data_IF_078248164104
#
_entry.id   IF_078248164104
#
_cell.length_a   1.000
_cell.length_b   1.000
_cell.length_c   1.000
_cell.angle_alpha   90.00
_cell.angle_beta   90.00
_cell.angle_gamma   90.00
#
_symmetry.space_group_name_H-M   'P 1'
#
loop_
_entity.id
_entity.type
_entity.pdbx_description
1 polymer ?
#
# COMPACT_ATOMS: atom_id res chain seq x y z
N UNK A 1 -14.64 14.70 -20.15
CA UNK A 1 -14.99 13.20 -20.56
C UNK A 1 -14.25 13.13 -22.64
N UNK A 2 -14.60 12.27 -22.82
CA UNK A 2 -13.74 11.83 -24.34
C UNK A 2 -14.61 13.25 -25.32
N UNK A 3 -13.70 14.56 -25.89
CA UNK A 3 -13.77 15.75 -26.80
C UNK A 3 -14.98 15.74 -27.44
N UNK A 4 -15.76 14.66 -27.96
CA UNK A 4 -17.29 14.81 -28.79
C UNK A 4 -18.32 14.63 -27.67
N UNK A 5 -18.18 14.69 -26.72
CA UNK A 5 -18.54 14.52 -25.65
C UNK A 5 -20.06 15.72 -25.88
N UNK A 6 -21.47 15.98 -26.30
CA UNK A 6 -21.95 17.04 -26.67
C UNK A 6 -23.37 17.20 -25.15
N UNK A 7 -24.23 18.07 -24.62
CA UNK A 7 -25.36 17.84 -24.19
C UNK A 7 -26.37 17.15 -25.47
N UNK A 8 -27.01 16.36 -24.76
CA UNK A 8 -28.48 16.11 -25.60
C UNK A 8 -30.31 16.52 -24.82
N UNK A 9 -30.82 16.61 -25.19
CA UNK A 9 -32.30 16.78 -24.75
C UNK A 9 -32.54 15.02 -24.65
N UNK A 10 -32.81 14.74 -23.82
CA UNK A 10 -33.08 13.20 -23.23
C UNK A 10 -34.30 13.53 -21.72
N UNK A 11 -34.92 12.42 -21.98
CA UNK A 11 -36.11 12.32 -20.48
C UNK A 11 -36.41 13.78 -19.96
N UNK A 12 -36.53 14.65 -20.88
CA UNK A 12 -37.03 16.24 -20.56
C UNK A 12 -36.19 16.70 -20.35
N UNK A 13 -34.45 16.21 -20.09
CA UNK A 13 -33.33 17.78 -19.87
C UNK A 13 -32.58 17.63 -20.70
N UNK A 14 -32.22 18.86 -20.73
CA UNK A 14 -30.78 18.76 -21.66
C UNK A 14 -29.66 18.63 -21.02
N UNK A 15 -28.78 17.58 -20.54
CA UNK A 15 -27.86 17.42 -20.29
C UNK A 15 -26.93 16.79 -20.85
N UNK A 16 -25.67 16.23 -20.31
CA UNK A 16 -24.49 15.22 -20.43
C UNK A 16 -25.37 13.53 -20.10
N UNK A 17 -25.12 13.57 -21.18
CA UNK A 17 -25.98 11.46 -20.44
C UNK A 17 -24.90 10.87 -20.63
N UNK A 18 -24.73 9.85 -19.62
CA UNK A 18 -23.83 8.45 -19.48
C UNK A 18 -24.61 7.33 -19.34
N UNK A 19 -24.71 6.15 -20.70
CA UNK A 19 -24.82 4.79 -20.98
C UNK A 19 -24.16 3.85 -20.24
N UNK A 20 -24.20 3.02 -19.35
CA UNK A 20 -24.10 1.90 -18.98
C UNK A 20 -24.68 0.51 -19.75
N UNK A 21 -23.66 0.43 -20.25
CA UNK A 21 -24.60 -1.23 -20.43
C UNK A 21 -23.87 -2.44 -19.93
N UNK A 22 -24.00 -3.39 -19.67
CA UNK A 22 -23.51 -4.60 -19.90
C UNK A 22 -23.01 -5.48 -20.51
N UNK A 23 -21.68 -5.51 -21.44
CA UNK A 23 -21.47 -5.61 -22.59
C UNK A 23 -21.60 -7.15 -22.72
N UNK A 24 -20.91 -8.35 -21.89
CA UNK A 24 -21.16 -9.71 -21.92
C UNK A 24 -21.54 -9.72 -20.09
N UNK A 25 -22.16 -11.18 -20.37
CA UNK A 25 -22.60 -11.92 -18.80
C UNK A 25 -23.88 -11.66 -18.36
N UNK A 26 -24.81 -12.18 -17.26
CA UNK A 26 -25.58 -12.14 -16.89
C UNK A 26 -25.40 -11.73 -15.44
N UNK A 27 -26.16 -11.09 -14.48
CA UNK A 27 -26.05 -11.23 -13.09
C UNK A 27 -26.92 -12.50 -12.57
N UNK A 28 -26.65 -13.11 -11.56
CA UNK A 28 -27.64 -13.96 -10.47
C UNK A 28 -28.79 -13.25 -10.19
N UNK A 29 -28.33 -11.84 -9.61
CA UNK A 29 -29.17 -10.74 -8.84
C UNK A 29 -28.34 -9.53 -9.30
N UNK A 30 -29.09 -8.56 -9.92
CA UNK A 30 -28.74 -7.28 -10.61
C UNK A 30 -28.27 -6.59 -9.24
N UNK A 31 -27.16 -5.74 -9.81
CA UNK A 31 -26.60 -4.85 -8.63
C UNK A 31 -27.91 -3.88 -8.69
N UNK A 32 -27.52 -3.03 -7.12
CA UNK A 32 -28.44 -1.95 -7.14
C UNK A 32 -26.86 -0.54 -6.44
N UNK A 33 -27.64 0.10 -7.84
CA UNK A 33 -26.68 1.24 -7.49
C UNK A 33 -26.80 2.13 -6.31
N UNK A 34 -26.21 2.17 -5.38
CA UNK A 34 -26.51 2.91 -3.69
C UNK A 34 -26.19 4.35 -4.11
N UNK A 35 -25.29 5.14 -4.31
CA UNK A 35 -25.04 6.24 -4.88
C UNK A 35 -24.30 6.49 -6.13
N UNK A 36 -24.29 7.67 -6.71
CA UNK A 36 -23.36 7.96 -7.36
C UNK A 36 -22.96 9.54 -7.28
N UNK A 37 -21.00 9.67 -6.51
CA UNK A 37 -20.94 10.58 -6.03
C UNK A 37 -19.97 10.94 -7.54
N UNK A 38 -20.14 12.18 -7.30
CA UNK A 38 -19.08 13.40 -8.47
C UNK A 38 -17.96 13.97 -7.64
N UNK A 39 -16.71 14.18 -8.33
CA UNK A 39 -15.43 14.41 -8.17
C UNK A 39 -14.84 13.82 -6.38
N UNK A 40 -15.27 12.96 -6.41
CA UNK A 40 -15.16 11.84 -5.05
C UNK A 40 -13.48 11.18 -5.77
N UNK A 41 -12.86 10.99 -4.82
CA UNK A 41 -11.00 9.83 -4.41
C UNK A 41 -10.95 9.53 -3.71
N UNK A 42 -10.58 8.04 -3.77
CA UNK A 42 -9.83 7.27 -2.34
C UNK A 42 -9.01 8.06 -1.90
N UNK A 43 -9.48 7.98 -0.87
CA UNK A 43 -8.16 9.04 0.14
C UNK A 43 -7.90 7.81 1.63
N UNK A 44 -6.69 8.16 2.07
CA UNK A 44 -5.80 7.05 2.94
C UNK A 44 -5.81 7.66 4.08
N UNK A 45 -5.84 7.47 5.32
CA UNK A 45 -5.10 8.35 6.49
C UNK A 45 -3.63 8.49 6.36
N UNK A 46 -3.07 8.97 5.83
CA UNK A 46 -1.67 9.10 5.61
C UNK A 46 -1.27 10.65 6.12
N UNK A 47 0.52 10.82 6.43
CA UNK A 47 1.23 12.13 6.67
C UNK A 47 1.94 11.79 5.56
N UNK A 48 2.47 12.43 4.61
CA UNK A 48 3.35 12.37 3.63
C UNK A 48 4.33 13.59 4.01
N UNK A 49 5.91 12.50 3.97
CA UNK A 49 7.06 13.52 4.52
C UNK A 49 8.18 12.91 3.10
N UNK A 50 8.67 14.04 2.69
CA UNK A 50 9.54 14.47 1.36
C UNK A 50 10.73 14.96 2.07
N UNK A 51 11.77 14.52 1.39
CA UNK A 51 13.34 14.74 1.01
C UNK A 51 13.85 14.73 2.71
N UNK A 52 13.64 13.43 3.65
CA UNK A 52 14.02 13.28 4.94
C UNK A 52 15.72 12.43 4.39
N UNK A 53 16.58 13.43 4.83
CA UNK A 53 18.13 12.69 4.91
C UNK A 53 17.94 11.76 6.22
N UNK A 54 18.51 9.99 5.92
CA UNK A 54 18.37 9.06 6.64
C UNK A 54 19.41 8.61 7.17
N UNK A 55 20.63 9.27 6.28
CA UNK A 55 22.07 9.77 7.24
C UNK A 55 23.24 9.48 5.88
N UNK A 56 24.57 9.56 6.51
CA UNK A 56 25.34 9.35 5.78
C UNK A 56 26.29 7.95 5.64
N UNK A 57 26.26 7.35 4.27
CA UNK A 57 27.18 6.04 4.26
C UNK A 57 28.29 6.43 5.00
N UNK A 58 28.92 4.95 5.31
CA UNK A 58 30.37 5.44 5.53
C UNK A 58 31.19 4.14 5.01
N UNK A 59 30.34 3.56 3.55
CA UNK A 59 30.60 2.55 2.92
C UNK A 59 31.22 1.07 3.10
N UNK A 60 30.22 0.99 4.17
CA UNK A 60 30.88 -0.51 5.08
C UNK A 60 29.31 -1.34 4.85
N UNK A 61 29.59 -2.60 4.81
CA UNK A 61 28.83 -3.59 4.64
C UNK A 61 27.17 -3.38 5.71
N UNK A 62 26.30 -4.08 5.26
CA UNK A 62 25.23 -3.83 5.97
C UNK A 62 24.84 -2.55 6.53
N UNK A 63 24.65 -1.58 6.44
CA UNK A 63 24.62 -0.62 6.92
C UNK A 63 23.09 -0.22 7.34
N UNK A 64 22.57 0.44 8.17
CA UNK A 64 21.57 0.68 9.06
C UNK A 64 20.97 1.85 8.71
N UNK A 65 20.20 2.58 8.65
CA UNK A 65 19.12 3.62 8.33
C UNK A 65 17.87 4.00 9.17
N UNK A 66 17.42 4.93 10.27
CA UNK A 66 15.99 4.42 10.66
C UNK A 66 15.48 5.96 10.05
N UNK A 67 13.94 5.89 9.38
CA UNK A 67 13.46 6.85 9.65
C UNK A 67 12.92 7.58 11.05
N UNK A 68 12.61 9.07 10.95
CA UNK A 68 12.37 9.70 12.04
C UNK A 68 10.76 9.64 12.31
N UNK A 69 9.84 9.31 11.32
CA UNK A 69 8.52 8.82 11.95
C UNK A 69 8.00 7.41 11.09
N UNK A 70 7.44 6.59 12.02
CA UNK A 70 7.40 5.29 11.97
C UNK A 70 5.96 5.21 12.79
N UNK A 71 5.07 4.11 11.60
CA UNK A 71 5.34 3.44 11.23
C UNK A 71 5.72 3.70 9.51
N UNK A 72 6.10 2.76 8.71
CA UNK A 72 6.16 3.58 7.01
C UNK A 72 5.31 2.70 6.33
N UNK A 73 4.52 3.53 5.49
CA UNK A 73 3.13 2.56 4.89
C UNK A 73 3.79 2.37 3.62
N UNK A 74 3.07 1.16 2.12
CA UNK A 74 4.25 0.90 1.70
C UNK A 74 4.64 1.80 0.29
N UNK A 75 5.62 1.69 -0.16
CA UNK A 75 5.94 2.96 -1.21
C UNK A 75 6.62 3.26 -1.11
N UNK A 76 7.87 3.92 0.09
CA UNK A 76 8.43 4.72 0.44
C UNK A 76 9.73 4.81 -1.09
N UNK A 77 9.91 5.63 -1.34
CA UNK A 77 11.07 6.05 -2.31
C UNK A 77 12.23 6.58 -1.81
N UNK A 78 13.36 5.89 -1.79
CA UNK A 78 15.28 5.84 -1.16
C UNK A 78 15.53 6.29 -2.17
N UNK A 79 16.25 7.07 -2.26
CA UNK A 79 17.36 7.53 -2.83
C UNK A 79 18.50 7.33 -2.76
N UNK A 80 19.98 6.79 -3.08
CA UNK A 80 20.96 6.82 -2.94
C UNK A 80 22.02 7.81 -3.39
N UNK A 81 23.27 8.27 -3.22
CA UNK A 81 23.68 9.27 -3.58
C UNK A 81 24.88 8.29 -3.97
N UNK A 82 25.24 8.48 -5.66
CA UNK A 82 26.58 7.21 -6.42
C UNK A 82 27.24 8.78 -6.64
N UNK A 83 28.90 8.01 -6.77
CA UNK A 83 29.62 8.75 -7.44
C UNK A 83 30.25 8.82 -8.72
N UNK A 84 29.33 7.76 -9.45
CA UNK A 84 29.51 7.07 -10.64
C UNK A 84 28.29 7.11 -11.76
N UNK A 85 28.17 7.15 -12.95
CA UNK A 85 27.04 6.49 -14.07
C UNK A 85 26.74 5.02 -13.95
N UNK A 86 25.89 4.70 -13.70
CA UNK A 86 25.36 3.31 -13.83
C UNK A 86 25.55 2.61 -14.78
N UNK A 87 26.51 1.87 -15.40
CA UNK A 87 26.32 1.38 -16.16
C UNK A 87 25.32 1.06 -16.84
N UNK A 88 25.94 0.50 -18.67
CA UNK A 88 24.64 0.35 -19.24
C UNK A 88 23.29 -0.83 -18.69
N UNK A 89 23.98 -2.26 -18.33
CA UNK A 89 23.52 -2.82 -17.93
C UNK A 89 22.55 -2.47 -16.50
N UNK A 90 23.19 -2.22 -15.48
CA UNK A 90 22.95 -1.83 -14.40
C UNK A 90 21.99 -0.80 -14.34
N UNK A 91 22.03 0.40 -15.40
CA UNK A 91 20.74 1.64 -15.34
C UNK A 91 19.89 0.81 -16.48
N UNK A 92 19.88 -0.21 -17.24
CA UNK A 92 18.50 -0.94 -17.99
C UNK A 92 17.76 -1.52 -16.74
N UNK A 93 18.30 -2.24 -16.02
CA UNK A 93 17.95 -3.31 -14.46
C UNK A 93 17.25 -1.87 -13.65
N UNK A 94 17.32 -0.73 -13.40
CA UNK A 94 17.28 0.65 -12.48
C UNK A 94 16.01 0.62 -13.07
N UNK A 95 15.75 0.67 -14.34
CA UNK A 95 14.80 1.68 -14.69
C UNK A 95 13.99 0.44 -15.13
N UNK A 96 13.79 -0.64 -15.38
CA UNK A 96 12.92 -1.72 -15.17
C UNK A 96 11.95 -2.19 -13.75
N UNK A 97 13.32 -1.61 -12.79
CA UNK A 97 12.57 -2.31 -11.68
C UNK A 97 11.25 -0.78 -10.77
N UNK A 98 12.29 0.14 -11.12
CA UNK A 98 12.22 1.66 -10.39
C UNK A 98 11.21 2.56 -11.51
N UNK A 99 11.49 2.23 -12.43
CA UNK A 99 11.24 3.21 -13.76
C UNK A 99 11.40 4.51 -14.84
N UNK A 100 11.32 5.38 -15.18
CA UNK A 100 12.26 6.18 -15.84
C UNK A 100 12.60 7.03 -15.33
N UNK A 101 12.23 7.62 -14.13
CA UNK A 101 12.60 8.55 -12.94
C UNK A 101 13.55 8.00 -11.70
N UNK A 102 13.72 7.10 -12.05
CA UNK A 102 14.70 6.62 -11.08
C UNK A 102 15.95 7.30 -10.83
N UNK A 103 16.68 7.52 -12.06
CA UNK A 103 17.63 8.38 -12.12
C UNK A 103 17.79 9.33 -12.38
N UNK A 104 17.99 10.51 -11.20
CA UNK A 104 18.80 11.89 -10.92
C UNK A 104 19.80 11.89 -11.49
N UNK A 105 20.16 13.21 -12.44
CA UNK A 105 21.41 13.32 -12.89
C UNK A 105 21.26 15.12 -12.93
N UNK A 106 22.23 15.71 -11.96
CA UNK A 106 22.24 17.10 -11.86
C UNK A 106 23.84 17.00 -12.69
N UNK A 107 23.62 17.97 -13.36
CA UNK A 107 25.29 17.99 -14.53
C UNK A 107 25.83 19.93 -14.18
N UNK A 108 27.11 19.91 -14.67
CA UNK A 108 27.45 21.32 -14.28
C UNK A 108 27.64 21.93 -15.64
N UNK A 109 27.77 23.54 -15.73
CA UNK A 109 27.70 23.74 -17.37
C UNK A 109 28.55 23.11 -18.25
N UNK A 110 29.38 22.15 -17.86
CA UNK A 110 30.20 21.38 -18.92
C UNK A 110 29.69 20.12 -19.32
N UNK A 111 28.27 19.85 -19.08
CA UNK A 111 27.85 18.86 -18.80
C UNK A 111 28.18 17.54 -17.79
N UNK A 112 29.37 17.67 -17.70
CA UNK A 112 29.60 16.57 -16.47
C UNK A 112 28.57 16.46 -15.31
N UNK A 113 28.27 15.10 -14.72
CA UNK A 113 27.68 14.83 -13.81
C UNK A 113 28.34 15.41 -12.14
N UNK A 114 27.57 16.49 -11.51
CA UNK A 114 27.95 16.67 -10.20
C UNK A 114 27.36 16.23 -9.59
N UNK A 115 25.98 15.87 -9.10
CA UNK A 115 25.32 14.60 -8.32
C UNK A 115 24.22 13.72 -9.16
N UNK A 116 24.75 12.45 -8.77
CA UNK A 116 23.74 11.27 -8.87
C UNK A 116 22.76 10.08 -8.06
N UNK A 117 21.60 10.49 -8.23
CA UNK A 117 21.05 10.33 -7.33
C UNK A 117 20.30 8.66 -7.98
N UNK A 118 20.58 7.55 -7.36
CA UNK A 118 19.82 6.58 -7.74
C UNK A 118 18.53 5.83 -7.03
N UNK A 119 17.36 5.64 -7.27
CA UNK A 119 16.30 5.42 -6.77
C UNK A 119 16.69 3.67 -6.27
N UNK A 120 16.73 3.54 -5.12
CA UNK A 120 16.98 1.70 -4.82
C UNK A 120 15.71 1.15 -4.51
N UNK A 121 15.68 -0.68 -5.14
CA UNK A 121 14.37 -0.99 -4.65
C UNK A 121 14.72 -1.69 -3.52
N UNK A 122 13.19 -1.67 -2.92
CA UNK A 122 12.46 -2.11 -1.87
C UNK A 122 12.74 -4.00 -1.77
N UNK A 123 13.18 -4.72 -1.22
CA UNK A 123 13.00 -6.54 -1.18
C UNK A 123 13.05 -7.10 0.33
N UNK A 124 12.46 -7.86 -0.19
CA UNK A 124 11.57 -8.57 1.23
C UNK A 124 13.45 -9.36 1.82
N UNK A 125 14.07 -9.52 0.95
CA UNK A 125 15.49 -10.53 1.53
C UNK A 125 16.50 -10.16 0.74
N UNK A 126 17.96 -9.87 0.82
CA UNK A 126 18.73 -10.37 -0.26
C UNK A 126 19.28 -11.87 -0.71
N UNK A 127 18.47 -12.56 -0.75
CA UNK A 127 18.94 -13.73 -0.94
C UNK A 127 18.67 -13.81 -2.27
N UNK A 128 18.32 -13.06 -3.10
CA UNK A 128 17.96 -13.32 -5.27
C UNK A 128 18.78 -11.88 -5.76
N UNK A 129 19.62 -11.24 -4.59
CA UNK A 129 20.26 -9.92 -4.78
C UNK A 129 21.63 -10.21 -5.28
N UNK A 130 21.94 -9.44 -6.47
CA UNK A 130 23.60 -9.20 -6.58
C UNK A 130 24.24 -8.45 -6.53
N UNK A 131 25.50 -8.44 -6.23
CA UNK A 131 26.55 -7.47 -5.85
C UNK A 131 26.43 -5.71 -6.14
N UNK A 132 25.61 -5.78 -7.33
CA UNK A 132 25.48 -4.77 -8.26
C UNK A 132 24.09 -4.01 -7.87
N UNK A 133 23.38 -4.44 -7.29
CA UNK A 133 21.48 -4.75 -7.56
C UNK A 133 21.48 -3.78 -6.13
N UNK A 134 21.03 -2.58 -6.61
CA UNK A 134 20.69 -1.37 -5.61
C UNK A 134 19.22 -2.05 -5.02
N UNK A 135 19.17 -2.73 -3.97
CA UNK A 135 18.41 -3.42 -2.96
C UNK A 135 18.51 -3.15 -1.59
N UNK A 136 17.80 -2.69 -0.82
CA UNK A 136 16.86 -2.28 0.39
C UNK A 136 16.00 -3.23 1.17
N UNK A 137 16.23 -3.75 2.45
CA UNK A 137 15.27 -4.23 2.92
C UNK A 137 14.65 -2.90 4.34
N UNK A 138 13.37 -2.62 4.22
CA UNK A 138 12.80 -2.27 4.99
C UNK A 138 11.64 -2.94 6.07
N UNK A 139 12.64 -2.56 7.49
CA UNK A 139 11.15 -3.05 8.58
C UNK A 139 10.25 -1.55 9.40
N UNK A 140 8.87 -1.45 8.43
CA UNK A 140 8.07 -0.60 8.13
C UNK A 140 7.61 -0.26 9.78
N UNK A 141 7.54 -1.32 10.62
CA UNK A 141 7.16 -1.09 11.75
C UNK A 141 8.16 -0.15 13.02
N UNK A 142 9.24 -0.39 12.65
CA UNK A 142 10.00 0.80 13.22
C UNK A 142 11.10 1.58 12.71
N UNK A 143 10.83 1.34 11.07
CA UNK A 143 11.32 2.19 9.93
C UNK A 143 12.46 1.72 9.55
N UNK A 144 13.36 0.93 9.79
CA UNK A 144 14.47 0.60 10.09
C UNK A 144 14.53 0.24 8.56
N UNK A 145 16.19 0.87 8.05
CA UNK A 145 16.21 0.16 6.08
C UNK A 145 18.07 -0.19 6.55
N UNK A 146 17.96 -1.72 5.79
CA UNK A 146 18.90 -2.21 5.91
C UNK A 146 19.59 -2.02 4.38
N UNK A 147 21.38 -2.05 4.14
CA UNK A 147 21.65 -2.01 2.63
C UNK A 147 22.27 -3.61 2.57
N UNK A 148 22.73 -4.08 1.45
CA UNK A 148 23.82 -5.16 1.26
C UNK A 148 24.95 -5.45 1.74
N UNK A 149 25.40 -6.25 1.96
CA UNK A 149 27.43 -6.57 2.10
C UNK A 149 28.19 -6.39 1.21
N UNK A 150 27.41 -6.15 0.18
CA UNK A 150 28.42 -6.31 -1.29
C UNK A 150 28.45 -7.56 -2.06
N UNK A 151 27.81 -8.87 -1.58
CA UNK A 151 27.83 -9.82 -2.28
C UNK A 151 26.60 -9.92 -2.58
N UNK A 152 25.58 -9.52 -1.59
CA UNK A 152 23.97 -9.65 -1.90
C UNK A 152 23.42 -8.69 -1.69
N UNK A 153 22.92 -7.64 -2.37
CA UNK A 153 23.08 -6.63 -2.68
C UNK A 153 24.05 -5.51 -2.58
N UNK A 154 24.31 -4.34 -3.42
CA UNK A 154 25.21 -3.18 -2.93
C UNK A 154 25.29 -2.38 -1.63
N UNK A 155 26.64 -1.75 -1.69
CA UNK A 155 26.67 -1.47 -0.38
C UNK A 155 26.19 0.67 -0.75
N UNK A 156 25.71 0.77 0.11
CA UNK A 156 25.53 2.63 -0.01
C UNK A 156 26.62 3.22 -0.38
N UNK A 157 27.12 3.79 -1.64
CA UNK A 157 28.75 4.64 -1.80
C UNK A 157 28.97 5.10 -0.45
N UNK A 158 30.22 5.64 -0.07
CA UNK A 158 30.50 6.24 0.90
C UNK A 158 30.21 7.89 1.12
N UNK A 159 29.24 8.15 1.41
CA UNK A 159 29.35 10.22 1.47
C UNK A 159 28.02 10.96 2.45
N UNK A 160 28.15 11.92 2.58
CA UNK A 160 27.13 12.75 3.42
C UNK A 160 25.81 12.79 2.92
N UNK A 161 24.95 12.87 3.71
CA UNK A 161 23.38 12.68 3.61
C UNK A 161 23.56 11.51 2.10
N UNK A 162 24.22 10.76 2.11
CA UNK A 162 24.15 9.91 1.06
C UNK A 162 22.53 9.21 0.68
N UNK A 163 21.93 9.08 1.84
CA UNK A 163 20.57 8.17 1.93
C UNK A 163 19.67 9.22 2.04
N UNK A 164 18.48 9.68 1.09
CA UNK A 164 17.48 10.22 1.16
C UNK A 164 16.43 9.61 1.35
N UNK A 165 15.05 9.70 1.87
CA UNK A 165 13.80 9.20 1.90
C UNK A 165 13.11 10.48 1.24
N UNK A 166 13.09 10.23 -0.24
CA UNK A 166 12.85 11.36 -0.97
C UNK A 166 10.87 11.38 -0.84
N UNK A 167 10.69 10.51 -0.58
CA UNK A 167 8.87 10.57 -0.33
C UNK A 167 8.51 8.92 0.34
N UNK A 168 7.97 9.25 1.44
CA UNK A 168 7.22 8.53 2.41
C UNK A 168 6.06 8.63 2.90
N UNK A 169 5.34 7.93 3.05
CA UNK A 169 4.16 7.96 4.28
C UNK A 169 3.98 7.61 5.30
N UNK A 170 3.13 8.07 6.41
CA UNK A 170 3.29 7.67 8.00
C UNK A 170 2.41 7.97 8.56
N UNK A 171 1.70 6.90 9.44
CA UNK A 171 0.02 7.22 9.84
C UNK A 171 -0.19 5.52 9.85
N UNK A 172 -1.54 5.70 9.54
CA UNK A 172 -2.37 4.44 9.67
C UNK A 172 -3.68 3.91 10.95
N UNK A 173 -3.29 3.11 11.54
CA UNK A 173 -3.76 3.00 12.92
C UNK A 173 -5.44 2.83 12.73
N UNK A 174 -6.10 2.47 13.78
CA UNK A 174 -7.46 2.67 14.21
C UNK A 174 -7.89 3.84 14.64
N UNK A 175 -6.80 5.17 14.39
CA UNK A 175 -7.50 6.35 14.24
C UNK A 175 -7.50 7.20 12.94
N UNK A 176 -7.37 6.27 12.07
CA UNK A 176 -7.84 6.93 11.04
C UNK A 176 -9.44 6.41 10.50
N UNK A 177 -10.13 5.60 11.26
CA UNK A 177 -11.29 4.99 11.14
C UNK A 177 -12.26 6.34 12.01
N UNK A 178 -12.78 6.57 11.00
CA UNK A 178 -13.65 8.00 11.23
C UNK A 178 -15.24 7.70 10.44
N UNK A 179 -16.32 8.79 11.48
CA UNK A 179 -18.08 8.60 10.31
C UNK A 179 -17.77 9.28 8.93
N UNK A 180 -18.82 8.86 9.06
CA UNK A 180 -18.92 9.63 7.50
C UNK A 180 -19.18 11.52 8.00
N UNK A 181 -18.86 12.44 6.96
CA UNK A 181 -19.11 13.48 6.66
C UNK A 181 -18.00 14.31 8.30
N UNK A 182 -17.01 13.43 8.54
CA UNK A 182 -16.27 13.69 10.08
C UNK A 182 -14.94 14.63 9.06
N UNK A 183 -14.40 14.66 7.87
CA UNK A 183 -13.24 14.79 7.57
C UNK A 183 -13.67 15.95 6.22
N UNK A 184 -13.74 17.25 6.90
CA UNK A 184 -14.51 18.28 6.72
C UNK A 184 -13.28 19.50 6.43
N UNK A 185 -12.01 18.70 7.15
CA UNK A 185 -11.23 19.92 7.25
C UNK A 185 -10.08 20.03 5.90
N UNK A 186 -9.27 20.85 5.18
CA UNK A 186 -8.64 20.65 4.63
C UNK A 186 -6.77 21.10 5.34
N UNK A 187 -6.45 20.53 5.41
CA UNK A 187 -4.84 20.74 6.57
C UNK A 187 -3.74 21.53 5.57
N UNK A 188 -4.14 21.04 4.09
CA UNK A 188 -3.48 21.79 2.79
C UNK A 188 -4.21 22.57 2.54
N UNK A 189 -4.49 24.04 1.88
CA UNK A 189 -5.54 24.36 0.83
C UNK A 189 -5.05 24.19 -0.29
N UNK A 190 -6.32 24.11 -1.12
CA UNK A 190 -6.00 23.57 -2.79
C UNK A 190 -6.80 24.16 -3.34
N UNK A 191 -6.12 24.95 -4.35
CA UNK A 191 -6.96 26.35 -5.09
C UNK A 191 -8.30 25.42 -5.86
N UNK A 192 -9.02 26.50 -5.80
CA UNK A 192 -10.40 26.18 -6.47
C UNK A 192 -11.46 24.97 -5.67
N UNK A 193 -10.60 24.56 -4.53
CA UNK A 193 -11.39 23.91 -3.57
C UNK A 193 -12.45 24.30 -2.89
N UNK A 194 -13.63 24.44 -2.62
CA UNK A 194 -14.58 25.18 -1.81
C UNK A 194 -14.72 24.43 -0.13
N UNK A 195 -14.54 23.36 -0.50
CA UNK A 195 -15.05 21.96 0.84
C UNK A 195 -14.64 20.27 0.71
N UNK A 196 -14.33 19.96 1.42
CA UNK A 196 -14.14 18.55 1.68
C UNK A 196 -14.75 17.65 2.20
N UNK A 197 -15.27 16.54 1.94
CA UNK A 197 -16.38 15.67 2.70
C UNK A 197 -15.98 13.97 2.57
N UNK A 198 -16.36 13.54 3.37
CA UNK A 198 -16.08 11.81 3.29
C UNK A 198 -17.23 11.47 3.66
N UNK A 199 -18.01 11.10 2.38
CA UNK A 199 -19.74 10.12 2.22
C UNK A 199 -19.91 9.25 2.93
N UNK A 200 -18.58 8.31 3.04
CA UNK A 200 -18.62 7.17 3.67
C UNK A 200 -17.60 7.07 4.65
N UNK A 201 -17.85 6.97 6.02
CA UNK A 201 -16.90 6.16 6.78
C UNK A 201 -15.61 5.29 6.60
N UNK A 202 -14.50 6.43 7.11
CA UNK A 202 -13.33 5.97 6.81
C UNK A 202 -12.69 4.36 7.64
N UNK A 203 -12.59 3.46 7.02
CA UNK A 203 -12.47 2.20 7.33
C UNK A 203 -11.16 1.67 6.94
N UNK A 204 -10.58 0.47 7.66
CA UNK A 204 -9.21 -0.49 7.42
C UNK A 204 -8.30 0.07 8.10
N UNK A 205 -8.68 1.20 8.53
CA UNK A 205 -7.27 1.30 9.47
C UNK A 205 -6.93 0.31 11.02
N UNK A 206 -6.03 -0.35 11.07
CA UNK A 206 -5.96 -0.74 12.50
C UNK A 206 -4.74 -0.84 12.74
N UNK A 207 -4.14 -0.96 14.01
CA UNK A 207 -3.47 -0.25 14.69
C UNK A 207 -2.54 -1.93 14.65
N UNK A 208 -0.70 -1.39 14.87
CA UNK A 208 -0.09 -2.60 14.83
C UNK A 208 -0.10 -3.77 15.73
N UNK A 209 0.60 -5.14 15.09
CA UNK A 209 0.19 -6.31 15.81
C UNK A 209 0.94 -6.14 17.64
N UNK A 210 0.22 -6.57 18.37
CA UNK A 210 1.00 -6.46 19.50
C UNK A 210 2.08 -7.92 19.80
N UNK A 211 2.80 -7.91 20.62
CA UNK A 211 3.72 -8.93 20.46
C UNK A 211 2.54 -9.98 21.35
N UNK A 212 1.69 -9.84 22.11
CA UNK A 212 0.67 -10.71 22.51
C UNK A 212 -0.18 -11.79 21.05
N UNK A 213 -0.34 -11.25 20.35
CA UNK A 213 -1.18 -11.28 19.27
C UNK A 213 0.21 -12.09 18.70
N UNK A 214 1.17 -11.55 18.30
CA UNK A 214 2.18 -12.14 17.59
C UNK A 214 2.68 -13.56 18.29
N UNK A 215 2.85 -13.92 19.20
CA UNK A 215 2.79 -15.03 19.88
C UNK A 215 2.05 -15.94 19.61
N UNK A 216 0.22 -15.83 19.60
CA UNK A 216 -0.61 -16.38 19.37
C UNK A 216 -0.29 -16.63 17.52
N UNK A 217 -0.09 -15.64 17.13
CA UNK A 217 0.99 -16.15 15.28
C UNK A 217 1.55 -16.73 15.11
N UNK A 218 2.32 -16.45 15.68
CA UNK A 218 4.17 -17.53 14.85
C UNK A 218 3.78 -19.07 15.03
N UNK A 219 3.59 -20.05 16.10
CA UNK A 219 3.44 -21.24 16.34
C UNK A 219 2.31 -21.50 15.11
N UNK A 220 1.23 -21.14 14.56
CA UNK A 220 0.40 -21.72 13.72
C UNK A 220 1.08 -20.78 11.88
N UNK A 221 2.17 -20.10 11.98
CA UNK A 221 2.86 -20.08 10.51
C UNK A 221 3.30 -20.50 10.41
N UNK A 222 4.14 -21.48 11.46
CA UNK A 222 4.84 -22.39 11.34
C UNK A 222 4.22 -23.76 10.95
N UNK A 223 3.36 -24.28 11.84
CA UNK A 223 2.05 -25.48 11.23
C UNK A 223 1.62 -25.40 9.99
N UNK A 224 1.00 -24.07 9.76
CA UNK A 224 0.57 -24.32 8.27
C UNK A 224 1.50 -23.84 7.25
N UNK A 225 2.36 -22.81 7.53
CA UNK A 225 3.77 -22.62 6.62
C UNK A 225 2.87 -22.31 4.98
N UNK A 226 1.64 -20.94 5.79
CA UNK A 226 1.01 -20.44 4.11
C UNK A 226 0.16 -21.29 3.50
N UNK A 227 0.22 -22.41 4.06
CA UNK A 227 -0.63 -23.08 3.14
C UNK A 227 -2.19 -23.65 3.82
N UNK A 228 -3.06 -23.70 3.18
CA UNK A 228 -4.46 -23.99 3.38
C UNK A 228 -4.30 -25.77 3.65
N UNK A 229 -4.20 -26.08 4.37
CA UNK A 229 -4.75 -28.01 4.22
C UNK A 229 -5.47 -28.63 4.98
N UNK A 230 -5.97 -27.75 6.07
CA UNK A 230 -6.85 -28.27 7.30
C UNK A 230 -7.75 -27.38 7.17
N UNK A 231 -9.30 -27.50 7.91
CA UNK A 231 -10.24 -26.82 7.97
C UNK A 231 -9.62 -25.43 9.16
N UNK A 232 -9.22 -25.57 9.97
CA UNK A 232 -8.75 -24.67 10.66
C UNK A 232 -7.22 -23.89 10.02
N UNK A 233 -6.59 -24.36 9.20
CA UNK A 233 -6.00 -24.17 8.21
C UNK A 233 -6.03 -22.31 7.31
N UNK A 234 -7.47 -22.47 6.89
CA UNK A 234 -8.52 -22.03 5.95
C UNK A 234 -9.05 -20.64 6.89
N UNK A 235 -9.46 -20.87 8.56
CA UNK A 235 -10.13 -20.01 9.47
C UNK A 235 -8.61 -19.47 9.81
N UNK A 236 -7.36 -19.59 10.03
CA UNK A 236 -6.30 -19.02 10.26
C UNK A 236 -6.30 -17.67 9.68
N UNK A 237 -5.86 -18.52 8.08
CA UNK A 237 -5.51 -17.69 6.90
C UNK A 237 -6.52 -16.75 6.80
N UNK A 238 -7.84 -16.65 6.35
CA UNK A 238 -8.86 -16.10 6.41
C UNK A 238 -8.41 -14.66 7.72
N UNK A 239 -8.44 -15.03 8.87
CA UNK A 239 -8.44 -14.32 9.96
C UNK A 239 -6.64 -13.60 9.67
N UNK A 240 -6.02 -13.99 9.47
CA UNK A 240 -4.44 -13.60 9.21
C UNK A 240 -4.37 -12.48 8.01
N UNK A 241 -5.33 -13.13 6.82
CA UNK A 241 -5.95 -12.03 5.53
C UNK A 241 -6.04 -10.10 5.96
N UNK A 242 -6.08 -9.95 7.13
CA UNK A 242 -6.51 -8.44 7.46
C UNK A 242 -7.01 -8.92 9.03
N UNK A 243 -6.51 -7.50 9.56
CA UNK A 243 -7.01 -7.36 10.91
C UNK A 243 -8.45 -6.74 11.03
N UNK A 244 -9.31 -6.28 9.81
CA UNK A 244 -10.43 -6.34 10.44
C UNK A 244 -11.57 -7.44 9.95
N UNK A 245 -10.44 -8.78 9.94
CA UNK A 245 -11.44 -10.02 10.30
C UNK A 245 -11.53 -10.08 11.83
N UNK A 246 -12.96 -10.06 12.03
CA UNK A 246 -13.17 -10.58 13.66
C UNK A 246 -12.76 -12.15 13.64
N UNK A 247 -13.57 -12.93 13.20
CA UNK A 247 -13.32 -14.27 13.14
C UNK A 247 -14.10 -14.82 11.69
N UNK A 248 -13.55 -15.34 10.87
CA UNK A 248 -13.29 -17.12 10.67
C UNK A 248 -13.51 -18.05 10.86
N UNK A 249 -14.67 -18.52 10.01
CA UNK A 249 -14.78 -20.53 10.29
C UNK A 249 -15.18 -20.91 8.83
N UNK A 250 -14.34 -21.91 8.53
CA UNK A 250 -14.55 -22.72 7.24
C UNK A 250 -15.20 -23.74 7.76
N UNK A 251 -16.65 -24.50 6.81
CA UNK A 251 -16.97 -25.17 6.57
C UNK A 251 -16.42 -26.24 5.44
N UNK A 252 -16.93 -27.81 5.54
CA UNK A 252 -17.14 -28.31 4.34
C UNK A 252 -18.10 -27.89 3.85
N UNK A 253 -17.89 -27.56 2.43
CA UNK A 253 -19.05 -27.49 1.14
C UNK A 253 -19.83 -28.65 0.89
N UNK A 254 -21.05 -28.95 0.97
CA UNK A 254 -21.52 -30.77 0.22
C UNK A 254 -21.83 -30.50 -1.24
N UNK A 255 -21.49 -29.01 -2.04
CA UNK A 255 -22.09 -29.47 -3.03
C UNK A 255 -20.94 -29.67 -4.05
N UNK A 256 -20.08 -29.30 -4.17
CA UNK A 256 -18.43 -30.28 -5.29
C UNK A 256 -17.71 -30.62 -3.90
N UNK A 257 -16.80 -31.77 -4.72
CA UNK A 257 -15.53 -32.16 -4.08
C UNK A 257 -14.76 -31.18 -4.22
N UNK A 258 -13.39 -30.84 -3.24
CA UNK A 258 -12.54 -29.93 -3.13
C UNK A 258 -13.01 -28.25 -2.98
N UNK A 259 -14.61 -27.94 -2.90
CA UNK A 259 -15.08 -27.09 -2.56
C UNK A 259 -15.03 -26.74 -0.84
N UNK A 260 -14.75 -25.11 -0.39
CA UNK A 260 -14.93 -24.98 1.34
C UNK A 260 -15.63 -23.69 1.28
N UNK A 261 -16.28 -23.38 1.84
CA UNK A 261 -16.84 -22.26 2.67
C UNK A 261 -16.32 -21.56 3.79
N UNK A 262 -15.57 -20.41 3.58
CA UNK A 262 -14.75 -19.71 4.34
C UNK A 262 -16.31 -18.23 4.36
N UNK A 263 -16.68 -18.66 6.12
CA UNK A 263 -17.63 -17.35 6.98
C UNK A 263 -16.46 -16.15 6.85
N UNK A 264 -17.00 -15.16 6.98
CA UNK A 264 -15.93 -14.36 7.51
C UNK A 264 -16.57 -12.98 8.32
N UNK A 265 -16.55 -12.73 9.15
CA UNK A 265 -16.89 -12.22 10.16
C UNK A 265 -16.10 -10.81 10.42
N UNK A 266 -16.47 -9.79 9.51
CA UNK A 266 -16.02 -8.13 10.18
C UNK A 266 -15.60 -7.92 11.44
N UNK A 267 -14.44 -7.31 11.60
CA UNK A 267 -13.99 -6.44 12.61
C UNK A 267 -15.47 -5.42 12.68
N UNK A 268 -15.88 -5.05 13.75
CA UNK A 268 -16.62 -3.61 13.91
C UNK A 268 -17.18 -2.92 15.22
N UNK A 269 -17.30 -1.48 15.18
CA UNK A 269 -17.37 -1.13 16.68
C UNK A 269 -18.53 -2.18 17.72
N UNK A 270 -17.98 -2.20 18.65
CA UNK A 270 -19.77 -2.68 19.73
C UNK A 270 -20.44 -1.54 19.85
N UNK A 271 -20.23 -0.05 20.29
CA UNK A 271 -20.95 0.98 20.66
C UNK A 271 -22.28 1.05 19.59
N UNK A 272 -23.05 1.07 20.02
CA UNK A 272 -24.65 1.36 19.07
C UNK A 272 -24.95 0.49 17.96
N UNK A 273 -24.50 -1.07 18.16
CA UNK A 273 -24.99 -1.92 17.14
C UNK A 273 -26.46 -2.41 17.20
N UNK A 274 -26.97 -1.97 16.28
CA UNK A 274 -28.40 -2.44 16.14
C UNK A 274 -27.92 -4.03 15.86
N UNK A 275 -28.56 -5.04 16.82
CA UNK A 275 -28.25 -6.16 16.28
C UNK A 275 -29.38 -6.89 15.48
N UNK A 276 -30.06 -6.46 15.15
CA UNK A 276 -30.59 -6.84 13.85
C UNK A 276 -29.73 -6.80 12.60
N UNK A 277 -28.68 -5.65 12.71
CA UNK A 277 -28.29 -5.50 11.28
C UNK A 277 -27.28 -6.82 11.07
N UNK A 278 -27.31 -7.80 10.23
CA UNK A 278 -26.23 -8.55 9.85
C UNK A 278 -24.94 -7.77 9.37
N UNK A 279 -23.83 -7.95 10.71
CA UNK A 279 -22.62 -7.60 9.80
C UNK A 279 -21.97 -8.21 8.40
N UNK A 280 -21.67 -6.78 7.38
CA UNK A 280 -21.50 -7.57 6.32
C UNK A 280 -20.40 -7.29 6.30
N UNK A 281 -18.96 -7.77 5.68
CA UNK A 281 -17.59 -7.64 5.00
C UNK A 281 -17.78 -6.64 3.83
N UNK A 282 -16.86 -5.57 3.62
CA UNK A 282 -16.62 -4.99 2.94
C UNK A 282 -15.98 -5.66 1.46
N UNK A 283 -16.10 -5.75 0.40
CA UNK A 283 -16.01 -6.34 -0.97
C UNK A 283 -14.78 -6.33 -0.94
N UNK A 284 -13.76 -4.95 -0.48
CA UNK A 284 -11.79 -5.28 -0.46
C UNK A 284 -11.72 -6.07 0.44
N UNK A 285 -12.21 -6.54 1.53
CA UNK A 285 -12.04 -7.27 2.76
C UNK A 285 -12.44 -9.10 2.13
N UNK A 286 -13.47 -9.07 1.66
CA UNK A 286 -13.60 -10.32 0.61
C UNK A 286 -12.80 -11.04 -0.08
N UNK A 287 -12.09 -9.72 -1.03
CA UNK A 287 -11.25 -10.09 -2.16
C UNK A 287 -9.86 -10.15 -1.46
N UNK A 288 -9.61 -9.22 -0.21
CA UNK A 288 -8.21 -9.45 0.40
C UNK A 288 -7.86 -11.16 1.15
N UNK A 289 -9.45 -11.46 1.67
CA UNK A 289 -9.36 -12.73 2.45
C UNK A 289 -9.35 -13.78 1.68
#
# INVERSE_FOLDING_TARGET
>A
GPNDFVSRSEFGHELFWVRCRLEMGSYAKAPRILDIQLNTIPAVHATEVKNEVLGHSDGTPDQRFTFQRFPVLPGPEILVREHEMPGQRELKKLLEEEGPDALKVETDEGGNPVEIWSRWHPVESFYASSQTDRHYVLDPVVGNVIFGDGRRGMIPPPGPNAVLAQRYQTGGGLVGNVGAGSLVVLRQSVPYVDRVSNYYRARGGADLETIGQAKMRGPQVVRHRYRAVTIEDYEWLALKASPNVARARCLKTPRREGEVTVIVLPEGEEEGRDLIKKPVPAPELLRRV
#
